data_IF_435375591863
#
_entry.id   IF_435375591863
#
_cell.length_a   1.000
_cell.length_b   1.000
_cell.length_c   1.000
_cell.angle_alpha   90.00
_cell.angle_beta   90.00
_cell.angle_gamma   90.00
#
_symmetry.space_group_name_H-M   'P 1'
#
loop_
_entity.id
_entity.type
_entity.pdbx_description
1 polymer ?
#
# COMPACT_ATOMS: atom_id res chain seq x y z
N UNK A 1 43.61 -24.99 19.85
CA UNK A 1 44.58 -25.92 19.68
C UNK A 1 44.95 -26.73 18.34
N UNK A 2 43.45 -27.42 18.01
CA UNK A 2 43.79 -28.78 16.85
C UNK A 2 43.95 -27.69 15.45
N UNK A 3 43.54 -26.49 15.08
CA UNK A 3 43.56 -25.41 14.22
C UNK A 3 44.79 -25.71 14.11
N UNK A 4 45.70 -25.35 14.70
CA UNK A 4 47.24 -25.00 14.70
C UNK A 4 47.93 -25.89 13.82
N UNK A 5 47.44 -27.57 14.46
CA UNK A 5 48.33 -28.70 13.75
C UNK A 5 48.09 -28.61 12.52
N UNK A 6 47.26 -27.61 11.75
CA UNK A 6 46.83 -27.72 10.12
C UNK A 6 47.77 -26.79 9.82
N UNK A 7 48.47 -25.73 10.63
CA UNK A 7 48.67 -24.60 9.80
C UNK A 7 47.64 -23.43 9.29
N UNK A 8 46.55 -23.97 10.20
CA UNK A 8 45.60 -22.91 9.98
C UNK A 8 45.37 -21.82 11.24
N UNK A 9 45.05 -21.02 10.55
CA UNK A 9 45.14 -19.71 11.32
C UNK A 9 43.62 -18.90 11.64
N UNK A 10 43.38 -18.94 13.18
CA UNK A 10 41.86 -18.32 13.29
C UNK A 10 41.76 -16.92 13.16
N UNK A 11 40.56 -16.75 11.55
CA UNK A 11 40.06 -15.03 11.68
C UNK A 11 39.42 -14.88 12.49
N UNK A 12 38.58 -15.52 13.36
CA UNK A 12 37.27 -15.07 13.94
C UNK A 12 36.81 -16.01 15.23
N UNK A 13 36.38 -15.58 15.95
CA UNK A 13 35.30 -16.46 16.81
C UNK A 13 34.48 -15.78 17.69
N UNK A 14 33.39 -16.11 17.32
CA UNK A 14 31.84 -15.84 17.98
C UNK A 14 31.28 -16.68 18.81
N UNK A 15 30.37 -16.44 20.14
CA UNK A 15 29.86 -17.16 21.05
C UNK A 15 28.37 -16.82 20.87
N UNK A 16 27.04 -17.65 20.27
CA UNK A 16 26.11 -17.85 20.22
C UNK A 16 25.46 -17.85 21.44
N UNK A 17 25.18 -17.35 22.07
CA UNK A 17 24.90 -17.00 23.61
C UNK A 17 23.35 -17.83 23.13
N UNK A 18 22.59 -17.65 22.29
CA UNK A 18 21.23 -18.07 22.42
C UNK A 18 21.17 -19.64 21.73
N UNK A 19 22.35 -19.70 21.10
CA UNK A 19 22.27 -21.24 20.65
C UNK A 19 23.08 -22.06 21.28
N UNK A 20 23.63 -21.59 22.78
CA UNK A 20 24.66 -22.26 23.62
C UNK A 20 26.23 -22.55 22.52
N UNK A 21 26.13 -21.94 21.40
CA UNK A 21 27.56 -22.76 20.51
C UNK A 21 28.80 -21.25 20.12
N UNK A 22 30.07 -21.86 19.85
CA UNK A 22 31.02 -21.17 19.69
C UNK A 22 31.26 -20.86 17.80
N UNK A 23 31.21 -20.16 17.24
CA UNK A 23 31.52 -20.78 15.91
C UNK A 23 33.16 -19.97 15.75
N UNK A 24 33.99 -20.86 15.04
CA UNK A 24 35.70 -20.15 14.59
C UNK A 24 35.63 -20.01 13.34
N UNK A 25 36.28 -19.29 12.36
CA UNK A 25 36.21 -18.99 11.54
C UNK A 25 37.89 -19.66 11.07
N UNK A 26 38.31 -20.16 10.24
CA UNK A 26 39.69 -20.65 10.27
C UNK A 26 39.85 -20.29 8.69
N UNK A 27 41.69 -19.73 8.73
CA UNK A 27 41.80 -19.76 7.02
C UNK A 27 43.04 -20.71 7.23
N UNK A 28 42.80 -21.45 5.77
CA UNK A 28 43.69 -22.32 5.70
C UNK A 28 44.97 -22.02 4.66
N UNK A 29 46.26 -22.11 5.02
CA UNK A 29 47.37 -22.04 4.71
C UNK A 29 47.59 -22.26 2.65
N UNK A 30 48.12 -20.81 2.18
CA UNK A 30 48.25 -21.32 0.36
C UNK A 30 48.51 -22.54 -0.28
N UNK A 31 47.63 -22.90 -0.82
CA UNK A 31 47.55 -24.40 -1.44
C UNK A 31 47.23 -25.09 -1.15
N UNK A 32 47.08 -25.25 0.04
CA UNK A 32 45.70 -26.48 0.76
C UNK A 32 43.84 -26.61 -0.11
N UNK A 33 43.72 -27.06 -0.37
CA UNK A 33 41.85 -27.15 -0.78
C UNK A 33 41.22 -27.11 -0.05
N UNK A 34 40.12 -26.49 0.23
CA UNK A 34 39.31 -26.47 1.33
C UNK A 34 38.57 -27.87 1.46
N UNK A 35 38.27 -28.71 0.37
CA UNK A 35 37.34 -29.35 0.86
C UNK A 35 38.31 -30.98 1.06
N UNK A 36 39.74 -30.95 0.24
CA UNK A 36 40.11 -31.91 0.66
C UNK A 36 40.52 -31.75 2.59
N UNK A 37 40.72 -30.34 3.08
CA UNK A 37 41.12 -30.20 4.52
C UNK A 37 39.75 -30.72 5.29
N UNK A 38 38.52 -30.26 4.66
CA UNK A 38 37.42 -30.91 5.33
C UNK A 38 37.32 -32.21 5.49
N UNK A 39 37.48 -33.11 4.58
CA UNK A 39 37.60 -34.75 4.25
C UNK A 39 38.49 -34.96 5.57
N UNK A 40 39.19 -34.79 5.67
CA UNK A 40 40.76 -35.49 6.61
C UNK A 40 40.16 -34.85 7.87
N UNK A 41 39.80 -33.62 8.27
CA UNK A 41 38.79 -32.88 9.27
C UNK A 41 38.12 -34.02 10.25
N UNK A 42 37.06 -34.15 9.10
CA UNK A 42 35.89 -34.86 9.36
C UNK A 42 36.27 -36.19 9.79
N UNK A 43 36.96 -36.27 9.11
CA UNK A 43 37.65 -38.37 9.65
C UNK A 43 38.07 -38.49 10.93
N UNK A 44 38.86 -37.19 11.53
CA UNK A 44 39.45 -36.89 13.00
C UNK A 44 38.20 -36.61 13.53
N UNK A 45 37.50 -35.21 13.13
CA UNK A 45 36.20 -34.77 14.33
C UNK A 45 35.08 -34.83 13.49
N UNK A 46 34.54 -35.78 13.46
CA UNK A 46 32.86 -35.61 12.38
C UNK A 46 32.11 -34.23 13.55
N UNK A 47 31.41 -33.48 12.21
CA UNK A 47 30.81 -32.80 12.82
C UNK A 47 30.85 -31.37 13.44
N UNK A 48 32.14 -31.30 13.46
CA UNK A 48 33.20 -30.19 14.03
C UNK A 48 33.52 -29.20 12.84
N UNK A 49 33.92 -29.59 11.54
CA UNK A 49 34.26 -28.35 10.75
C UNK A 49 33.25 -28.73 9.61
N UNK A 50 33.15 -27.47 9.00
CA UNK A 50 32.56 -27.47 7.59
C UNK A 50 33.10 -26.30 6.61
N UNK A 51 32.95 -26.46 5.62
CA UNK A 51 32.90 -25.34 4.51
C UNK A 51 32.35 -23.70 4.63
N UNK A 52 33.31 -22.53 5.20
CA UNK A 52 32.60 -21.58 5.00
C UNK A 52 31.71 -20.66 3.53
N UNK A 53 30.92 -21.58 3.45
CA UNK A 53 29.85 -21.37 2.70
C UNK A 53 29.54 -19.88 1.97
N UNK A 54 29.70 -19.47 0.91
CA UNK A 54 28.58 -17.91 0.26
C UNK A 54 27.65 -18.07 0.12
N UNK A 55 26.51 -17.65 1.10
CA UNK A 55 25.49 -17.56 0.40
C UNK A 55 25.21 -16.35 -0.61
N UNK A 56 24.28 -16.52 -1.49
CA UNK A 56 23.44 -15.77 -2.25
C UNK A 56 22.68 -15.12 -1.89
N UNK A 57 21.61 -13.96 -1.65
CA UNK A 57 20.07 -13.54 -1.72
C UNK A 57 19.71 -14.39 -2.46
N UNK A 58 19.15 -15.51 -1.87
CA UNK A 58 17.88 -15.91 -2.86
C UNK A 58 16.97 -14.71 -3.09
N UNK A 59 17.42 -14.64 -4.86
CA UNK A 59 16.65 -13.50 -5.13
C UNK A 59 15.23 -14.46 -4.86
N UNK A 60 14.62 -14.07 -4.33
CA UNK A 60 12.76 -14.32 -4.42
C UNK A 60 12.57 -13.77 -5.95
N UNK A 61 11.78 -14.46 -6.34
CA UNK A 61 11.42 -14.09 -7.74
C UNK A 61 10.31 -13.04 -6.92
N UNK A 62 10.28 -11.74 -7.61
CA UNK A 62 9.29 -10.72 -7.44
C UNK A 62 7.91 -11.22 -7.39
N UNK A 63 7.74 -11.29 -5.80
CA UNK A 63 5.96 -11.57 -5.08
C UNK A 63 4.89 -11.17 -6.28
N UNK A 64 5.40 -9.94 -7.41
CA UNK A 64 4.44 -9.24 -8.27
C UNK A 64 5.48 -9.68 -9.67
N UNK A 65 4.66 -10.27 -10.27
CA UNK A 65 4.24 -10.56 -11.60
C UNK A 65 3.68 -10.33 -12.61
N UNK A 66 4.04 -9.65 -13.77
CA UNK A 66 2.75 -9.26 -15.25
C UNK A 66 2.64 -7.70 -14.78
N UNK A 67 1.85 -7.38 -15.53
CA UNK A 67 1.20 -6.10 -15.74
C UNK A 67 0.70 -5.21 -14.19
N UNK A 68 0.18 -6.01 -14.09
CA UNK A 68 -0.18 -5.95 -11.84
C UNK A 68 -0.29 -4.56 -11.60
N UNK A 69 1.86 -5.54 -11.72
CA UNK A 69 2.86 -4.79 -10.79
C UNK A 69 3.73 -3.30 -11.04
N UNK A 70 3.45 -3.34 -12.31
CA UNK A 70 3.78 -1.97 -12.46
C UNK A 70 3.67 -0.62 -11.67
N UNK A 71 2.43 -0.50 -11.72
CA UNK A 71 1.97 0.71 -10.94
C UNK A 71 2.85 0.50 -9.80
N UNK A 72 2.90 -0.52 -8.48
CA UNK A 72 3.67 -0.48 -7.73
C UNK A 72 5.18 -0.30 -7.30
N UNK A 73 5.83 -0.58 -8.59
CA UNK A 73 7.16 -0.43 -8.93
C UNK A 73 7.32 1.43 -9.18
N UNK A 74 6.12 1.75 -9.95
CA UNK A 74 6.07 3.14 -10.42
C UNK A 74 6.69 4.60 -9.15
N UNK A 75 5.41 3.81 -7.86
CA UNK A 75 5.83 4.76 -6.61
C UNK A 75 7.30 3.69 -5.81
N UNK A 76 7.55 3.62 -6.47
CA UNK A 76 8.65 2.64 -5.15
C UNK A 76 8.53 1.68 -4.50
N UNK A 77 7.36 0.93 -4.46
CA UNK A 77 6.16 0.07 -3.61
C UNK A 77 7.87 -1.24 -3.54
N UNK A 78 7.87 -1.63 -2.73
CA UNK A 78 8.64 -3.16 -2.45
C UNK A 78 7.95 -4.66 -3.14
N UNK A 79 9.00 -4.75 -4.26
CA UNK A 79 8.86 -6.30 -4.55
C UNK A 79 8.04 -7.29 -3.53
N UNK A 80 8.53 -7.86 -3.16
CA UNK A 80 8.75 -8.45 -1.41
C UNK A 80 7.40 -8.00 -0.67
N UNK A 81 6.33 -7.64 -1.44
CA UNK A 81 5.30 -7.08 -0.25
C UNK A 81 4.53 -7.57 0.34
N UNK A 82 4.91 -9.51 1.04
CA UNK A 82 3.97 -10.18 1.31
C UNK A 82 3.99 -9.88 2.79
N UNK A 83 4.55 -8.72 3.51
CA UNK A 83 4.48 -8.79 4.78
C UNK A 83 3.76 -7.51 5.30
N UNK A 84 3.65 -6.65 4.13
CA UNK A 84 3.55 -5.04 4.41
C UNK A 84 1.58 -5.12 4.87
N UNK A 85 1.83 -3.81 5.45
CA UNK A 85 0.57 -3.90 6.46
C UNK A 85 0.13 -4.68 7.86
N UNK A 86 1.18 -4.95 8.52
CA UNK A 86 1.28 -5.89 9.68
C UNK A 86 0.89 -5.02 10.39
N UNK A 87 0.11 -4.95 11.29
CA UNK A 87 -0.56 -4.10 12.72
C UNK A 87 -1.93 -2.93 12.05
N UNK A 88 -1.52 -2.79 11.05
CA UNK A 88 -1.97 -1.71 10.23
C UNK A 88 -3.90 -1.56 10.08
N UNK A 89 -4.76 -0.69 10.45
CA UNK A 89 -6.19 -0.78 10.16
C UNK A 89 -6.13 -0.01 8.96
N UNK A 90 -6.71 0.37 7.97
CA UNK A 90 -7.15 1.04 6.90
C UNK A 90 -8.92 1.09 6.76
N UNK A 91 -9.04 2.24 6.69
CA UNK A 91 -10.24 2.81 6.17
C UNK A 91 -10.70 2.90 4.75
N UNK A 92 -11.77 2.45 4.62
CA UNK A 92 -12.50 2.58 2.96
C UNK A 92 -13.71 3.60 2.94
N UNK A 93 -14.01 4.23 2.80
CA UNK A 93 -15.68 4.82 1.81
C UNK A 93 -15.81 4.36 0.35
N UNK A 94 -16.22 3.10 0.35
CA UNK A 94 -16.41 3.03 -1.20
C UNK A 94 -17.81 1.90 -1.40
N UNK A 95 -18.42 1.61 -2.26
CA UNK A 95 -19.14 0.58 -2.83
C UNK A 95 -18.74 -0.79 -2.14
N UNK A 96 -20.22 -1.60 -2.66
CA UNK A 96 -19.59 -2.91 -1.69
C UNK A 96 -18.58 -3.64 -2.09
N UNK A 97 -18.28 -4.89 -1.78
CA UNK A 97 -16.71 -5.58 -1.73
C UNK A 97 -17.08 -7.28 -1.78
N UNK A 98 -16.54 -7.66 -3.03
CA UNK A 98 -16.79 -9.37 -3.46
C UNK A 98 -15.21 -9.99 -2.62
N UNK A 99 -15.86 -10.15 -1.03
CA UNK A 99 -14.50 -10.85 -0.38
C UNK A 99 -13.97 -12.19 -0.86
N UNK A 100 -15.04 -13.18 -1.17
CA UNK A 100 -14.76 -14.33 -1.81
C UNK A 100 -13.98 -14.80 -3.20
N UNK A 101 -13.89 -13.21 -3.46
CA UNK A 101 -12.73 -13.54 -4.57
C UNK A 101 -11.22 -13.70 -4.49
N UNK A 102 -10.65 -14.52 -5.39
CA UNK A 102 -9.25 -15.32 -5.19
C UNK A 102 -8.51 -13.74 -4.98
N UNK A 103 -8.06 -13.09 -5.38
CA UNK A 103 -7.61 -11.49 -4.78
C UNK A 103 -7.79 -11.18 -3.70
N UNK A 104 -8.73 -11.59 -2.98
CA UNK A 104 -9.39 -11.28 -1.50
C UNK A 104 -9.25 -12.08 -0.32
N UNK A 105 -9.23 -13.58 -0.70
CA UNK A 105 -9.36 -14.78 0.12
C UNK A 105 -8.15 -14.79 0.71
N UNK A 106 -8.64 -14.43 2.00
CA UNK A 106 -7.92 -14.46 2.89
C UNK A 106 -7.41 -13.29 3.76
N UNK A 107 -7.46 -12.53 3.15
CA UNK A 107 -7.17 -10.70 3.38
C UNK A 107 -8.10 -10.54 4.80
N UNK A 108 -7.60 -9.63 5.60
CA UNK A 108 -8.83 -9.12 6.77
C UNK A 108 -9.82 -8.59 6.25
N UNK A 109 -10.70 -8.68 5.37
CA UNK A 109 -11.47 -7.55 5.18
C UNK A 109 -12.86 -7.34 5.84
N UNK A 110 -13.56 -6.62 6.86
CA UNK A 110 -14.52 -6.00 7.46
C UNK A 110 -15.41 -5.09 6.67
N UNK A 111 -16.44 -5.57 6.11
CA UNK A 111 -17.72 -4.83 5.48
C UNK A 111 -18.73 -4.20 6.14
N UNK A 112 -18.85 -3.21 6.11
CA UNK A 112 -20.23 -2.57 6.86
C UNK A 112 -20.86 -1.36 6.03
N UNK A 113 -22.45 -1.91 5.65
CA UNK A 113 -22.94 -0.81 4.87
C UNK A 113 -23.48 0.02 5.69
N UNK A 114 -23.78 1.39 5.11
CA UNK A 114 -24.64 2.13 5.82
C UNK A 114 -25.87 3.56 5.08
N UNK A 115 -26.03 2.63 3.75
CA UNK A 115 -27.11 2.82 2.92
C UNK A 115 -28.34 3.16 3.74
N UNK A 116 -28.99 3.61 3.58
CA UNK A 116 -30.68 3.85 4.14
C UNK A 116 -31.67 2.85 3.83
N UNK A 117 -31.38 1.86 2.85
CA UNK A 117 -31.76 0.56 3.07
C UNK A 117 -30.41 -0.47 2.91
N UNK A 118 -30.19 -0.68 3.63
CA UNK A 118 -29.22 -2.00 4.19
C UNK A 118 -29.50 -3.26 3.27
N UNK A 119 -30.95 -3.32 2.65
CA UNK A 119 -31.05 -4.33 1.85
C UNK A 119 -30.87 -4.30 0.53
N UNK A 120 -31.06 -2.78 0.09
CA UNK A 120 -30.88 -1.88 -1.23
C UNK A 120 -29.74 -2.57 -2.04
N UNK A 121 -29.96 -3.32 -3.23
CA UNK A 121 -28.67 -3.57 -3.88
C UNK A 121 -27.55 -2.66 -4.52
N UNK A 122 -26.46 -2.98 -4.07
CA UNK A 122 -25.44 -1.73 -4.24
C UNK A 122 -24.23 -3.28 -5.39
N UNK A 123 -23.53 -2.19 -5.75
CA UNK A 123 -22.58 -2.79 -6.98
C UNK A 123 -21.36 -2.78 -6.25
N UNK A 124 -20.81 -3.86 -6.11
CA UNK A 124 -19.45 -4.38 -5.43
C UNK A 124 -17.99 -3.90 -6.65
N UNK A 125 -18.59 -3.70 -7.81
CA UNK A 125 -17.55 -3.86 -8.86
C UNK A 125 -16.46 -2.98 -8.44
N UNK A 126 -16.60 -1.55 -7.81
CA UNK A 126 -15.46 -0.58 -7.42
C UNK A 126 -14.94 -0.94 -6.62
N UNK A 127 -15.43 -1.23 -5.77
CA UNK A 127 -15.28 -1.08 -4.04
C UNK A 127 -14.31 -2.74 -4.23
N UNK A 128 -14.47 -3.58 -5.02
CA UNK A 128 -13.56 -4.45 -5.11
C UNK A 128 -12.51 -4.28 -5.84
N UNK A 129 -12.42 -3.66 -6.98
CA UNK A 129 -11.57 -3.30 -7.32
C UNK A 129 -9.79 -2.50 -6.42
N UNK A 130 -10.34 -1.73 -5.68
CA UNK A 130 -10.04 -0.69 -4.71
C UNK A 130 -9.71 -1.43 -3.30
N UNK A 131 -10.26 -2.24 -2.83
CA UNK A 131 -9.99 -3.58 -2.09
C UNK A 131 -9.02 -4.51 -2.32
N UNK A 132 -9.06 -4.76 -3.24
CA UNK A 132 -7.61 -5.74 -4.05
C UNK A 132 -6.29 -4.70 -4.58
N UNK A 133 -6.51 -3.41 -4.81
CA UNK A 133 -5.24 -2.78 -4.69
C UNK A 133 -4.70 -2.76 -3.34
N UNK A 134 -5.31 -2.44 -2.16
CA UNK A 134 -5.14 -2.17 -0.47
C UNK A 134 -4.05 -3.39 -0.40
N UNK A 135 -5.42 -4.60 -0.22
CA UNK A 135 -4.82 -5.85 0.59
C UNK A 135 -5.43 -7.33 0.02
N UNK A 136 -5.02 -6.87 -1.67
CA UNK A 136 -4.99 -8.17 -2.25
C UNK A 136 -3.93 -9.06 -2.04
N UNK A 137 -4.11 -10.26 -1.89
CA UNK A 137 -3.41 -11.54 -1.52
C UNK A 137 -2.31 -12.01 -2.55
N UNK A 138 -0.87 -12.12 -2.11
CA UNK A 138 0.07 -12.19 -2.66
C UNK A 138 -0.29 -13.92 -3.39
N UNK A 139 0.45 -14.10 -4.73
CA UNK A 139 -0.41 -15.26 -5.24
C UNK A 139 -1.84 -15.51 -5.72
N UNK A 140 -2.09 -14.38 -5.86
CA UNK A 140 -3.57 -13.84 -6.64
C UNK A 140 -3.35 -13.86 -7.66
N UNK A 141 -2.51 -13.31 -8.54
CA UNK A 141 -2.08 -12.41 -9.73
C UNK A 141 -2.60 -11.01 -9.42
N UNK A 142 -3.15 -10.70 -8.62
CA UNK A 142 -3.35 -9.25 -8.22
C UNK A 142 -3.53 -8.64 -6.75
N UNK A 143 -1.59 -8.68 -6.74
CA UNK A 143 -1.44 -8.45 -5.15
C UNK A 143 -1.58 -7.23 -4.66
N UNK A 144 -1.94 -7.05 -3.46
CA UNK A 144 -2.22 -5.44 -3.17
C UNK A 144 -1.33 -4.93 -2.57
N UNK A 145 -0.91 -3.34 -1.90
CA UNK A 145 -0.39 -2.79 -1.71
C UNK A 145 0.29 -3.36 0.18
N UNK A 146 -0.58 -3.48 0.67
CA UNK A 146 -0.79 -3.93 2.40
C UNK A 146 -1.55 -5.44 2.62
N UNK A 147 -0.78 -6.05 2.14
CA UNK A 147 -1.82 -7.50 2.58
C UNK A 147 -2.13 -7.91 3.39
N UNK A 148 -1.11 -7.75 4.72
CA UNK A 148 -1.11 -8.02 5.91
C UNK A 148 -2.09 -7.05 6.78
N UNK A 149 -2.68 -6.02 5.98
CA UNK A 149 -3.28 -5.11 6.57
C UNK A 149 -4.64 -5.78 6.95
N UNK A 150 -4.92 -4.66 8.00
CA UNK A 150 -6.82 -5.03 8.32
C UNK A 150 -7.50 -3.83 7.18
N UNK A 151 -8.68 -3.89 6.31
CA UNK A 151 -9.69 -3.48 5.90
C UNK A 151 -10.96 -2.93 6.15
N UNK A 152 -11.26 -2.24 6.69
CA UNK A 152 -12.52 -1.70 7.14
C UNK A 152 -13.27 -1.25 5.43
N UNK A 153 -14.25 -1.56 5.23
CA UNK A 153 -14.95 -1.13 4.34
C UNK A 153 -16.07 -0.39 4.51
N UNK A 154 -16.39 0.47 4.70
CA UNK A 154 -17.80 1.18 4.97
C UNK A 154 -18.67 1.33 3.62
N UNK A 155 -19.68 0.84 3.59
CA UNK A 155 -20.32 1.20 2.21
C UNK A 155 -21.64 2.03 2.08
N UNK A 156 -21.61 3.38 2.14
CA UNK A 156 -22.72 3.88 2.11
C UNK A 156 -23.44 4.22 0.74
N UNK A 157 -23.27 3.64 -0.43
CA UNK A 157 -23.77 3.66 -1.80
C UNK A 157 -24.92 2.10 -1.79
N UNK A 158 -25.34 3.02 -2.83
CA UNK A 158 -26.99 2.37 -2.58
C UNK A 158 -27.73 2.67 -4.44
N UNK A 159 -27.93 1.79 -4.87
CA UNK A 159 -28.74 2.07 -6.17
C UNK A 159 -30.08 3.00 -6.63
N UNK A 160 -29.72 4.21 -7.35
CA UNK A 160 -31.65 4.52 -6.88
C UNK A 160 -32.46 4.19 -8.09
N UNK A 161 -33.75 4.37 -8.45
CA UNK A 161 -34.52 3.71 -9.43
C UNK A 161 -33.84 4.08 -10.60
N UNK A 162 -33.41 4.77 -10.90
CA UNK A 162 -33.02 5.46 -11.96
C UNK A 162 -31.38 4.34 -12.08
N UNK A 163 -30.90 3.73 -12.06
CA UNK A 163 -29.60 2.41 -12.00
C UNK A 163 -28.51 3.12 -11.57
N UNK A 164 -28.08 4.29 -11.44
CA UNK A 164 -27.23 5.21 -10.94
C UNK A 164 -26.86 4.84 -9.05
N UNK A 165 -25.45 4.67 -8.97
CA UNK A 165 -24.98 4.42 -8.16
C UNK A 165 -24.78 5.52 -7.30
N UNK A 166 -25.33 5.71 -5.99
CA UNK A 166 -25.25 7.09 -5.18
C UNK A 166 -24.96 6.92 -3.40
N UNK A 167 -24.54 7.47 -2.78
CA UNK A 167 -23.95 7.77 -1.69
C UNK A 167 -24.62 9.11 -1.29
N UNK A 168 -25.19 9.22 -0.24
CA UNK A 168 -25.89 10.56 0.80
C UNK A 168 -24.99 10.91 1.83
N UNK A 169 -24.88 11.89 2.24
CA UNK A 169 -24.13 12.92 3.19
C UNK A 169 -24.57 12.15 5.07
N UNK A 170 -25.81 11.17 5.07
CA UNK A 170 -25.92 10.52 6.16
C UNK A 170 -25.17 9.80 5.97
N UNK A 171 -25.22 8.94 5.61
CA UNK A 171 -24.45 7.44 4.82
C UNK A 171 -23.10 7.60 4.92
N UNK A 172 -22.33 8.61 4.24
CA UNK A 172 -20.51 9.20 4.28
C UNK A 172 -20.57 9.65 5.97
N UNK A 173 -21.23 10.07 6.65
CA UNK A 173 -21.15 10.52 7.90
C UNK A 173 -20.76 9.43 8.71
N UNK A 174 -22.18 8.35 8.58
CA UNK A 174 -21.65 7.37 9.92
C UNK A 174 -21.17 6.57 9.24
N UNK A 175 -20.10 6.27 8.10
CA UNK A 175 -19.01 5.64 7.17
C UNK A 175 -17.81 5.91 8.44
N UNK A 176 -17.89 7.47 8.38
CA UNK A 176 -16.64 7.92 8.87
C UNK A 176 -16.64 7.75 10.57
N UNK A 177 -17.75 8.25 11.35
CA UNK A 177 -18.02 7.83 12.82
C UNK A 177 -17.89 6.39 13.06
N UNK A 178 -18.25 5.13 12.38
CA UNK A 178 -17.85 3.87 12.80
C UNK A 178 -16.35 3.81 12.10
N UNK A 179 -15.21 4.12 11.37
CA UNK A 179 -13.91 4.07 11.01
C UNK A 179 -13.40 5.21 11.91
N UNK A 180 -13.86 5.99 12.34
CA UNK A 180 -13.08 6.83 13.74
C UNK A 180 -13.30 5.39 14.93
N UNK A 181 -14.47 5.56 15.08
CA UNK A 181 -14.63 4.31 16.73
C UNK A 181 -13.76 3.21 16.51
N UNK A 182 -13.45 2.87 15.03
CA UNK A 182 -12.54 1.40 15.21
C UNK A 182 -11.12 1.95 15.03
N UNK A 183 -10.86 3.34 15.42
CA UNK A 183 -9.53 3.23 15.52
C UNK A 183 -8.65 3.47 14.35
N UNK A 184 -9.17 3.94 13.32
CA UNK A 184 -8.66 3.83 11.96
C UNK A 184 -7.98 5.32 12.05
N UNK A 185 -6.39 5.17 11.48
CA UNK A 185 -5.73 6.51 10.98
C UNK A 185 -6.03 6.99 9.90
N UNK A 186 -6.32 6.53 8.33
CA UNK A 186 -6.07 6.80 7.01
C UNK A 186 -7.56 6.08 6.65
N UNK A 187 -7.97 6.64 6.05
CA UNK A 187 -9.39 6.55 5.45
C UNK A 187 -9.36 7.26 3.87
N UNK A 188 -9.55 6.50 3.30
CA UNK A 188 -9.45 6.58 1.38
C UNK A 188 -11.07 6.60 1.44
N UNK A 189 -11.49 8.11 0.17
CA UNK A 189 -12.93 8.26 0.29
C UNK A 189 -12.65 8.21 -1.39
N UNK A 190 -12.85 7.15 -2.28
CA UNK A 190 -12.58 7.23 -3.77
C UNK A 190 -14.06 7.22 -4.19
N UNK A 191 -14.49 8.39 -3.85
CA UNK A 191 -16.17 9.18 -3.76
C UNK A 191 -15.85 11.19 -4.74
N UNK A 192 -16.84 11.58 -4.94
CA UNK A 192 -17.03 12.50 -5.13
C UNK A 192 -18.08 13.26 -5.05
N UNK A 193 -18.72 14.66 -4.79
CA UNK A 193 -19.75 15.37 -5.00
C UNK A 193 -19.70 16.55 -4.42
N UNK A 194 -20.97 17.62 -4.07
CA UNK A 194 -21.35 18.92 -4.04
C UNK A 194 -20.68 19.13 -2.73
N UNK A 195 -20.44 20.08 -2.05
CA UNK A 195 -19.80 20.58 -0.86
C UNK A 195 -21.40 20.30 0.27
N UNK A 196 -20.98 19.97 1.38
CA UNK A 196 -22.19 19.54 2.66
C UNK A 196 -21.40 19.83 3.93
N UNK A 197 -22.29 20.98 4.42
CA UNK A 197 -21.61 21.57 5.68
C UNK A 197 -21.74 20.29 6.77
N UNK A 198 -22.71 19.72 6.76
CA UNK A 198 -22.66 18.38 7.68
C UNK A 198 -21.46 17.24 7.72
N UNK A 199 -20.92 17.16 6.03
CA UNK A 199 -20.36 15.77 5.65
C UNK A 199 -18.33 16.59 6.15
N UNK A 200 -18.47 18.05 5.86
CA UNK A 200 -17.40 18.92 6.37
C UNK A 200 -17.08 18.66 7.62
N UNK A 201 -18.20 18.96 8.58
CA UNK A 201 -18.36 19.00 10.22
C UNK A 201 -17.78 17.44 10.59
N UNK A 202 -17.87 16.65 9.68
CA UNK A 202 -17.41 14.86 10.56
C UNK A 202 -15.86 15.01 10.16
N UNK A 203 -16.15 15.39 8.72
CA UNK A 203 -14.23 14.75 8.21
C UNK A 203 -13.56 15.91 8.89
N UNK A 204 -13.74 17.74 9.39
CA UNK A 204 -12.91 17.84 10.60
C UNK A 204 -12.83 17.22 12.14
N UNK A 205 -14.17 16.53 12.44
CA UNK A 205 -14.19 15.65 13.79
C UNK A 205 -13.28 14.55 13.79
N UNK A 206 -13.09 13.97 12.47
CA UNK A 206 -12.20 12.94 12.14
C UNK A 206 -10.62 13.03 11.89
N UNK A 207 -11.09 14.56 11.55
CA UNK A 207 -8.99 14.92 11.73
C UNK A 207 -8.34 15.46 13.43
N UNK A 208 -9.49 16.14 13.80
CA UNK A 208 -9.21 16.76 15.75
C UNK A 208 -8.86 15.19 16.35
N UNK A 209 -9.31 13.72 15.92
CA UNK A 209 -8.80 12.34 16.25
C UNK A 209 -8.01 11.82 15.61
N UNK A 210 -6.79 12.58 14.89
CA UNK A 210 -5.43 12.62 14.29
C UNK A 210 -5.70 11.49 12.74
N UNK A 211 -6.90 11.55 12.14
CA UNK A 211 -7.04 10.93 10.95
C UNK A 211 -7.31 11.56 9.90
N UNK A 212 -6.06 10.69 9.19
CA UNK A 212 -5.97 11.49 7.89
C UNK A 212 -7.13 11.05 6.60
N UNK A 213 -7.33 12.05 6.00
CA UNK A 213 -8.22 11.86 5.28
C UNK A 213 -8.08 11.58 3.55
N UNK A 214 -8.04 10.56 2.43
CA UNK A 214 -7.81 11.19 1.41
C UNK A 214 -8.75 10.66 0.54
N UNK A 215 -8.70 11.49 -0.78
CA UNK A 215 -10.25 11.41 -1.57
C UNK A 215 -10.01 11.73 -2.75
N UNK A 216 -10.31 11.16 -3.62
CA UNK A 216 -10.25 11.29 -5.35
C UNK A 216 -10.82 12.88 -5.62
N UNK A 217 -9.91 13.51 -5.89
CA UNK A 217 -10.05 14.66 -6.93
C UNK A 217 -11.51 14.92 -7.78
N UNK A 218 -11.29 13.72 -8.28
CA UNK A 218 -12.90 13.90 -9.61
C UNK A 218 -12.58 13.54 -11.10
N UNK A 219 -13.10 13.00 -11.65
CA UNK A 219 -12.97 12.92 -13.04
C UNK A 219 -14.16 13.40 -14.42
N UNK A 220 -14.78 14.74 -13.86
CA UNK A 220 -15.21 16.04 -14.68
C UNK A 220 -15.01 16.76 -15.68
N UNK A 221 -13.42 16.44 -15.55
CA UNK A 221 -12.53 17.29 -16.38
C UNK A 221 -11.47 18.68 -15.60
N UNK A 222 -10.97 19.28 -16.64
CA UNK A 222 -9.92 20.31 -16.14
C UNK A 222 -10.30 21.55 -15.48
N UNK A 223 -11.29 21.57 -15.96
CA UNK A 223 -12.24 23.22 -15.74
C UNK A 223 -13.55 22.69 -15.15
N UNK A 224 -13.43 21.40 -14.47
CA UNK A 224 -14.65 21.20 -13.67
C UNK A 224 -14.44 22.07 -12.01
N UNK A 225 -15.34 22.30 -11.44
CA UNK A 225 -15.58 22.76 -9.96
C UNK A 225 -14.49 22.01 -9.18
N UNK A 226 -14.42 22.29 -8.30
CA UNK A 226 -13.46 21.81 -6.86
C UNK A 226 -14.88 20.87 -6.21
N UNK A 227 -14.40 19.20 -6.34
CA UNK A 227 -15.38 18.51 -5.86
C UNK A 227 -15.18 17.88 -4.55
N UNK A 228 -15.97 17.82 -3.72
CA UNK A 228 -16.08 16.98 -2.55
C UNK A 228 -15.70 15.53 -2.03
N UNK A 229 -14.98 15.00 -1.24
CA UNK A 229 -14.48 15.43 0.06
C UNK A 229 -13.14 16.24 -0.31
N UNK A 230 -12.40 16.28 -1.69
CA UNK A 230 -11.06 16.07 -1.59
C UNK A 230 -10.66 17.80 -1.67
N UNK A 231 -12.22 18.78 -1.76
CA UNK A 231 -11.79 19.90 -1.48
C UNK A 231 -12.26 20.60 -0.52
N UNK A 232 -12.17 19.50 1.07
CA UNK A 232 -12.11 19.80 1.95
C UNK A 232 -10.70 20.36 2.25
N UNK A 233 -10.90 21.48 3.67
CA UNK A 233 -9.70 21.93 4.46
C UNK A 233 -9.04 20.29 4.98
N UNK A 234 -7.30 20.00 4.47
CA UNK A 234 -7.03 19.38 5.32
C UNK A 234 -7.44 18.05 4.89
N UNK A 235 -7.86 17.24 4.07
CA UNK A 235 -8.03 16.23 3.18
C UNK A 235 -7.15 16.11 2.16
N UNK A 236 -6.56 15.01 1.60
CA UNK A 236 -5.28 15.12 0.53
C UNK A 236 -5.76 14.66 -0.54
N UNK A 237 -5.47 15.49 -1.84
CA UNK A 237 -6.56 14.94 -3.01
C UNK A 237 -5.54 14.34 -3.61
N UNK A 238 -5.98 12.80 -4.20
CA UNK A 238 -5.08 12.39 -5.20
C UNK A 238 -5.87 12.26 -6.33
N UNK A 239 -5.25 12.53 -7.65
CA UNK A 239 -4.98 12.82 -9.02
C UNK A 239 -4.04 11.17 -9.88
N UNK A 240 -4.92 11.50 -10.75
CA UNK A 240 -4.89 9.57 -11.26
C UNK A 240 -3.17 10.16 -12.71
N UNK A 241 -2.59 9.18 -12.73
CA UNK A 241 -1.58 9.00 -13.76
C UNK A 241 -1.91 7.91 -14.18
N UNK A 242 -1.26 8.45 -15.75
CA UNK A 242 -1.16 6.77 -16.82
C UNK A 242 0.35 6.59 -16.59
N UNK A 243 0.53 5.34 -17.51
CA UNK A 243 2.12 5.02 -17.01
C UNK A 243 3.25 5.50 -17.68
N UNK A 244 3.01 6.19 -18.73
CA UNK A 244 4.36 7.36 -18.80
C UNK A 244 4.01 8.70 -18.39
N UNK A 245 3.40 8.45 -17.02
CA UNK A 245 3.14 9.71 -15.84
C UNK A 245 2.66 10.90 -16.68
N UNK A 246 1.52 10.51 -17.75
CA UNK A 246 0.43 11.91 -18.08
C UNK A 246 -0.64 11.92 -17.24
N UNK A 247 -1.05 13.21 -16.53
CA UNK A 247 -2.43 13.45 -15.89
C UNK A 247 -3.50 13.28 -16.58
N UNK A 248 -4.76 12.24 -15.86
CA UNK A 248 -5.74 11.11 -16.55
C UNK A 248 -6.39 12.47 -17.19
N UNK A 249 -6.80 12.45 -18.47
CA UNK A 249 -7.45 13.43 -18.95
C UNK A 249 -8.78 14.40 -19.03
N UNK A 250 -9.49 13.24 -17.86
CA UNK A 250 -10.69 13.57 -17.11
C UNK A 250 -10.42 13.92 -16.21
N UNK A 251 -9.05 13.82 -15.30
CA UNK A 251 -9.13 14.27 -13.98
C UNK A 251 -9.14 15.99 -13.83
N UNK A 252 -10.14 15.80 -12.21
CA UNK A 252 -10.32 17.71 -11.91
C UNK A 252 -8.66 18.42 -11.41
N UNK A 253 -8.53 19.59 -12.36
CA UNK A 253 -7.70 20.32 -11.45
C UNK A 253 -7.69 21.32 -10.66
N UNK A 254 -6.78 22.11 -10.02
CA UNK A 254 -7.09 22.96 -9.29
C UNK A 254 -6.31 22.66 -7.45
N UNK A 255 -6.16 23.74 -6.79
CA UNK A 255 -6.03 23.78 -5.18
C UNK A 255 -6.24 22.35 -4.22
N UNK A 256 -7.10 21.67 -5.09
CA UNK A 256 -7.39 20.19 -4.32
C UNK A 256 -6.55 19.17 -4.51
N UNK A 257 -5.81 19.52 -5.46
CA UNK A 257 -4.66 18.49 -6.24
C UNK A 257 -3.42 18.33 -5.05
N UNK A 258 -3.19 16.93 -4.40
CA UNK A 258 -2.14 17.11 -3.58
C UNK A 258 -1.17 16.35 -4.30
N UNK A 259 -1.39 15.13 -4.33
CA UNK A 259 -0.39 14.46 -4.80
C UNK A 259 -0.71 13.55 -6.77
N UNK A 260 0.26 12.86 -7.35
CA UNK A 260 -0.27 12.24 -7.96
C UNK A 260 -0.27 11.00 -8.18
N UNK A 261 -1.36 9.83 -8.73
CA UNK A 261 -0.92 8.15 -8.52
C UNK A 261 -1.40 7.40 -10.10
N UNK A 262 -0.57 6.30 -9.91
CA UNK A 262 -1.22 5.75 -10.62
C UNK A 262 -2.67 5.24 -10.68
N UNK A 263 -3.29 5.82 -11.60
CA UNK A 263 -5.01 5.57 -11.97
C UNK A 263 -5.19 5.11 -13.10
N UNK A 264 -4.33 5.08 -14.04
CA UNK A 264 -5.21 4.88 -15.72
C UNK A 264 -4.77 3.17 -16.37
N UNK A 265 -5.66 2.86 -16.64
CA UNK A 265 -5.41 1.77 -17.84
C UNK A 265 -5.08 0.62 -17.02
N UNK A 266 -5.50 0.41 -14.71
CA UNK A 266 -4.93 -0.36 -14.28
C UNK A 266 -5.65 -1.67 -14.56
N UNK A 267 -5.31 -2.74 -14.43
CA UNK A 267 -5.61 -4.03 -14.88
C UNK A 267 -6.52 -4.55 -13.49
N UNK A 268 -7.44 -4.65 -12.94
CA UNK A 268 -8.31 -4.70 -11.90
C UNK A 268 -9.50 -5.17 -11.85
N UNK A 269 -10.05 -6.34 -10.89
CA UNK A 269 -10.92 -6.92 -10.99
C UNK A 269 -12.18 -6.54 -10.80
N UNK A 270 -13.53 -6.99 -11.19
CA UNK A 270 -14.76 -6.64 -10.87
C UNK A 270 -15.48 -7.63 -9.65
N UNK A 271 -16.82 -7.50 -9.12
CA UNK A 271 -17.21 -8.22 -8.35
C UNK A 271 -17.05 -9.87 -8.73
N UNK A 272 -17.16 -10.09 -9.99
CA UNK A 272 -17.14 -11.33 -10.93
C UNK A 272 -15.36 -11.75 -10.93
N UNK A 273 -14.30 -11.31 -10.41
CA UNK A 273 -13.19 -11.51 -10.32
C UNK A 273 -12.85 -11.38 -12.00
N UNK A 274 -13.51 -11.04 -12.95
CA UNK A 274 -12.83 -10.39 -14.20
C UNK A 274 -12.59 -9.25 -14.12
N UNK A 275 -10.80 -9.26 -14.80
CA UNK A 275 -9.80 -8.59 -14.74
C UNK A 275 -9.80 -7.33 -15.87
N UNK A 276 -9.86 -6.35 -15.66
CA UNK A 276 -9.75 -5.32 -16.77
C UNK A 276 -9.65 -4.17 -16.65
N UNK A 277 -9.23 -3.30 -17.56
CA UNK A 277 -8.80 -1.81 -17.61
C UNK A 277 -9.36 -0.78 -16.63
N UNK A 278 -9.16 -0.28 -15.80
CA UNK A 278 -9.68 0.60 -15.01
C UNK A 278 -8.83 1.83 -14.89
N UNK A 279 -9.66 3.15 -14.90
CA UNK A 279 -8.86 4.58 -14.93
C UNK A 279 -9.61 5.74 -14.51
N UNK A 280 -9.25 6.30 -13.50
CA UNK A 280 -10.01 6.82 -12.52
C UNK A 280 -9.19 7.56 -11.38
N UNK A 281 -9.54 8.70 -10.92
CA UNK A 281 -8.95 9.29 -9.69
C UNK A 281 -9.29 8.43 -8.66
N UNK A 282 -10.03 7.83 -8.22
CA UNK A 282 -10.87 6.53 -7.32
C UNK A 282 -9.50 5.54 -6.99
N UNK A 283 -8.80 5.56 -8.60
CA UNK A 283 -7.82 4.47 -8.04
C UNK A 283 -6.48 4.53 -8.16
N UNK A 284 -6.15 6.19 -7.50
CA UNK A 284 -5.34 6.63 -7.18
C UNK A 284 -5.19 6.91 -5.74
N UNK A 285 -6.21 7.34 -5.06
CA UNK A 285 -6.62 7.11 -3.48
C UNK A 285 -6.05 5.84 -3.03
N UNK A 286 -5.82 4.72 -3.31
CA UNK A 286 -5.62 3.32 -2.74
C UNK A 286 -4.01 3.22 -2.41
N UNK A 287 -3.25 3.96 -3.23
CA UNK A 287 -1.78 3.85 -3.30
C UNK A 287 -1.63 5.56 -2.07
N UNK A 288 -2.19 5.86 -2.33
CA UNK A 288 -1.45 7.86 -1.69
C UNK A 288 -1.89 7.04 0.07
N UNK A 289 -3.22 6.50 0.32
CA UNK A 289 -3.40 5.44 1.08
C UNK A 289 -2.36 4.55 1.95
N UNK A 290 -2.10 4.21 1.35
CA UNK A 290 -1.10 2.83 1.15
C UNK A 290 0.44 3.14 1.89
N UNK A 291 0.70 4.04 0.81
CA UNK A 291 1.86 4.88 1.04
C UNK A 291 1.90 5.70 2.39
N UNK A 292 1.13 6.55 2.70
CA UNK A 292 0.63 7.21 3.77
C UNK A 292 0.59 6.48 5.26
N UNK A 293 0.02 5.19 5.04
CA UNK A 293 -0.65 4.72 6.39
C UNK A 293 0.97 3.98 6.65
N UNK A 294 1.89 3.23 5.62
CA UNK A 294 3.04 2.76 6.03
C UNK A 294 4.22 3.78 6.43
N UNK A 295 4.12 4.63 6.22
CA UNK A 295 5.24 5.69 6.60
C UNK A 295 4.80 6.20 8.10
N UNK A 296 3.43 6.60 8.40
CA UNK A 296 3.10 6.38 9.85
C UNK A 296 3.50 5.39 10.61
N UNK A 297 3.23 4.47 9.87
CA UNK A 297 3.25 3.30 11.07
C UNK A 297 4.76 2.95 11.07
N UNK A 298 5.40 3.49 9.69
CA UNK A 298 7.24 3.00 10.49
C UNK A 298 7.87 4.48 11.05
N UNK A 299 7.01 5.63 11.43
CA UNK A 299 7.36 7.07 12.03
C UNK A 299 8.44 7.28 10.95
N UNK A 300 8.35 7.47 9.83
CA UNK A 300 9.37 7.66 8.33
C UNK A 300 8.86 9.12 7.96
N UNK A 301 7.79 9.20 8.25
CA UNK A 301 6.72 10.55 7.98
C UNK A 301 5.90 11.30 8.66
N UNK A 302 5.34 11.96 9.41
CA UNK A 302 4.42 12.68 10.29
C UNK A 302 3.31 12.66 9.66
N UNK A 303 1.88 12.88 10.16
CA UNK A 303 0.58 13.30 9.75
C UNK A 303 0.99 15.15 8.94
N UNK A 304 1.75 15.74 9.88
CA UNK A 304 2.00 17.14 9.46
C UNK A 304 2.72 17.16 7.96
N UNK A 305 3.99 15.97 8.09
CA UNK A 305 4.47 16.31 6.56
C UNK A 305 3.68 16.21 4.89
N UNK A 306 2.74 15.01 5.54
CA UNK A 306 1.96 14.73 4.58
C UNK A 306 1.12 15.58 4.31
N UNK A 307 0.27 16.41 5.44
CA UNK A 307 -0.45 17.75 4.96
C UNK A 307 -0.01 18.76 4.20
N UNK A 308 1.66 18.74 4.63
CA UNK A 308 2.14 19.79 4.36
C UNK A 308 2.21 19.79 2.26
N UNK A 309 2.77 18.78 2.63
CA UNK A 309 2.83 17.64 1.00
C UNK A 309 4.47 17.43 0.49
N UNK A 310 5.36 19.14 0.80
CA UNK A 310 6.42 19.34 0.67
C UNK A 310 7.83 18.51 1.29
N UNK A 311 7.31 17.93 2.41
CA UNK A 311 8.41 17.27 2.61
C UNK A 311 8.23 15.96 2.75
N UNK A 312 7.26 15.65 1.74
CA UNK A 312 6.87 14.23 1.33
C UNK A 312 7.77 13.84 -0.14
N UNK A 313 8.83 12.94 -0.11
CA UNK A 313 9.93 12.99 -0.97
C UNK A 313 8.53 12.12 -2.37
N UNK A 314 9.00 13.37 -3.27
CA UNK A 314 8.52 12.96 -4.96
C UNK A 314 8.86 13.35 -5.62
N UNK A 315 8.23 12.96 -6.71
CA UNK A 315 9.11 13.21 -8.08
C UNK A 315 7.98 14.42 -8.48
N UNK A 316 8.78 15.38 -8.59
CA UNK A 316 8.14 16.59 -8.93
C UNK A 316 7.74 16.44 -10.54
N UNK A 317 6.62 16.81 -10.87
CA UNK A 317 5.98 16.87 -12.22
C UNK A 317 5.32 17.64 -12.60
N UNK A 318 5.61 18.27 -14.04
CA UNK A 318 4.40 19.37 -14.55
C UNK A 318 5.46 20.76 -14.18
N UNK A 319 4.77 22.03 -13.82
CA UNK A 319 5.52 23.01 -13.29
C UNK A 319 6.41 23.06 -11.89
N UNK A 320 7.35 23.72 -11.75
CA UNK A 320 8.28 22.91 -10.58
C UNK A 320 7.34 23.36 -9.19
N UNK A 321 7.78 22.48 -8.12
CA UNK A 321 6.79 22.60 -7.27
C UNK A 321 5.69 22.24 -6.97
N UNK A 322 4.15 23.06 -5.93
CA UNK A 322 3.40 22.03 -6.39
C UNK A 322 2.29 22.60 -7.56
N UNK A 323 1.69 22.26 -8.11
CA UNK A 323 1.11 22.71 -9.41
C UNK A 323 -0.64 22.18 -9.07
N UNK A 324 -1.69 23.15 -9.76
CA UNK A 324 -2.57 22.22 -9.75
C UNK A 324 -3.21 21.17 -10.72
N UNK A 325 -1.91 20.67 -11.24
CA UNK A 325 -2.39 18.97 -12.49
C UNK A 325 -2.00 18.54 -11.50
N UNK A 326 -0.30 18.39 -10.62
CA UNK A 326 0.10 17.38 -10.13
C UNK A 326 0.29 17.60 -8.85
N UNK A 327 -0.16 18.30 -8.34
CA UNK A 327 0.04 19.16 -6.96
C UNK A 327 1.46 18.65 -6.40
N UNK A 328 1.96 17.61 -5.60
CA UNK A 328 3.05 17.46 -5.10
C UNK A 328 3.90 16.75 -5.75
N UNK A 329 3.39 16.12 -7.19
CA UNK A 329 3.81 15.32 -7.93
C UNK A 329 3.41 13.47 -7.17
N UNK A 330 4.42 12.85 -7.73
CA UNK A 330 4.38 10.94 -7.67
C UNK A 330 5.58 11.22 -6.63
N UNK A 331 4.49 10.57 -5.09
CA UNK A 331 5.20 10.04 -4.03
C UNK A 331 5.84 9.04 -3.92
N UNK A 332 7.19 9.20 -3.34
CA UNK A 332 8.00 8.51 -3.77
C UNK A 332 8.76 7.54 -2.37
N UNK A 333 8.04 7.52 -1.26
CA UNK A 333 8.17 7.08 0.02
C UNK A 333 9.05 6.09 0.02
N UNK A 334 10.27 5.90 0.89
CA UNK A 334 10.62 4.48 1.14
C UNK A 334 9.74 3.64 1.73
N UNK A 335 9.59 2.48 1.71
CA UNK A 335 8.39 1.67 2.16
C UNK A 335 9.13 0.57 2.83
N UNK A 336 9.59 -0.27 4.17
CA UNK A 336 9.73 -1.79 4.70
C UNK A 336 8.79 -2.14 5.60
N UNK A 337 8.74 -3.57 4.53
CA UNK A 337 7.75 -4.35 4.94
C UNK A 337 8.42 -5.24 5.58
N UNK A 338 9.01 -5.07 6.47
CA UNK A 338 9.54 -6.00 7.40
C UNK A 338 8.92 -6.20 8.94
#
# INVERSE_FOLDING_TARGET
QRARQWGARVVETSDQRGLGMRVVRLRLPPGIDARTALAVANERDPGVFDLHHLYQLAQTEPVCEGESCEPMQRIGWPAANAFCGRGQTLGMVDSDVATDLPALRGADVRVRRFARDADAPTDAAHGTAVAALLVGQPGSGLPGLLPRGRLLAAVPFFRLPSGTLSADAVGLIKSLDWLVSERVQVIGMSLTGPYNLALDAAVRRAQSRDVVVVAAVGNAGRNAPPAHPAALAGVIGATALSADRRIYWRANQGESVDFALPGVELPLPDAQGEVRPRSGTSYAVPYLVAQLSQSLHEGSLSRADWLGGRSVPSADLGASGRDPVYGWGLPQVPVRCG
#
